data_IF_286281515487
#
_entry.id   IF_286281515487
#
_cell.length_a   1.000
_cell.length_b   1.000
_cell.length_c   1.000
_cell.angle_alpha   90.00
_cell.angle_beta   90.00
_cell.angle_gamma   90.00
#
_symmetry.space_group_name_H-M   'P 1'
#
loop_
_entity.id
_entity.type
_entity.pdbx_description
1 polymer ?
#
# COMPACT_ATOMS: atom_id res chain seq x y z
N UNK A 1 -47.21 14.81 6.39
CA UNK A 1 -46.32 13.81 5.48
C UNK A 1 -46.09 12.46 6.55
N UNK A 2 -46.57 11.54 6.74
CA UNK A 2 -46.69 10.39 7.31
C UNK A 2 -46.02 9.38 7.43
N UNK A 3 -45.43 9.03 7.97
CA UNK A 3 -44.66 7.51 7.63
C UNK A 3 -44.90 6.57 8.95
N UNK A 4 -45.34 5.93 8.52
CA UNK A 4 -46.00 4.37 8.82
C UNK A 4 -44.59 3.61 9.63
N UNK A 5 -44.76 2.95 10.65
CA UNK A 5 -44.12 2.27 11.62
C UNK A 5 -44.35 0.43 10.91
N UNK A 6 -43.33 -0.53 11.13
CA UNK A 6 -43.76 -1.77 10.52
C UNK A 6 -43.05 -2.71 11.97
N UNK A 7 -44.30 -3.19 12.67
CA UNK A 7 -43.74 -3.88 13.21
C UNK A 7 -43.69 -5.45 13.36
N UNK A 8 -42.77 -6.15 13.77
CA UNK A 8 -42.69 -8.06 14.45
C UNK A 8 -43.59 -8.67 13.48
N UNK A 9 -43.21 -9.81 12.97
CA UNK A 9 -43.82 -11.18 13.54
C UNK A 9 -42.55 -12.20 13.76
N UNK A 10 -42.16 -12.89 14.94
CA UNK A 10 -41.46 -13.74 14.94
C UNK A 10 -41.90 -15.19 14.33
N UNK A 11 -40.96 -16.23 14.28
CA UNK A 11 -41.70 -17.72 13.95
C UNK A 11 -40.23 -18.44 15.04
N UNK A 12 -40.58 -19.17 15.77
CA UNK A 12 -40.23 -20.71 16.20
C UNK A 12 -40.13 -21.25 15.22
N UNK A 13 -38.32 -22.57 15.52
CA UNK A 13 -38.53 -23.76 15.30
C UNK A 13 -37.23 -24.38 16.07
N UNK A 14 -37.23 -24.89 17.08
CA UNK A 14 -36.01 -25.95 17.95
C UNK A 14 -36.00 -26.94 17.03
N UNK A 15 -34.76 -27.76 17.01
CA UNK A 15 -34.97 -29.09 17.05
C UNK A 15 -33.02 -29.28 17.18
N UNK A 16 -33.49 -30.33 18.22
CA UNK A 16 -32.55 -31.14 19.23
C UNK A 16 -31.12 -31.74 18.59
N UNK A 17 -30.58 -31.99 19.70
CA UNK A 17 -29.00 -33.35 19.15
C UNK A 17 -27.84 -33.32 19.63
N UNK A 18 -27.50 -33.31 21.31
CA UNK A 18 -26.77 -33.54 21.87
C UNK A 18 -26.54 -35.14 22.39
N UNK A 19 -25.56 -35.67 22.27
CA UNK A 19 -24.86 -36.91 22.63
C UNK A 19 -23.16 -36.71 22.06
N UNK A 20 -22.33 -36.48 22.88
CA UNK A 20 -21.23 -37.73 23.01
C UNK A 20 -20.43 -37.68 24.63
N UNK A 21 -20.44 -38.82 24.58
CA UNK A 21 -20.09 -39.56 25.98
C UNK A 21 -18.80 -39.71 26.19
N UNK A 22 -17.65 -39.38 26.97
CA UNK A 22 -16.64 -39.69 27.45
C UNK A 22 -16.38 -39.61 29.00
N UNK A 23 -16.22 -41.13 29.40
CA UNK A 23 -15.92 -41.43 30.71
C UNK A 23 -14.63 -41.35 31.00
N UNK A 24 -14.18 -41.17 32.33
CA UNK A 24 -12.82 -41.06 32.63
C UNK A 24 -12.77 -41.86 34.05
N UNK A 25 -12.12 -42.87 34.39
CA UNK A 25 -11.56 -43.90 35.89
C UNK A 25 -11.38 -42.83 36.59
N UNK A 26 -11.47 -43.67 37.75
CA UNK A 26 -11.39 -43.63 39.30
C UNK A 26 -10.21 -43.50 39.38
N UNK A 27 -9.61 -42.51 40.79
CA UNK A 27 -10.10 -43.12 42.45
C UNK A 27 -8.80 -41.68 42.72
N UNK A 28 -8.47 -41.29 44.34
CA UNK A 28 -9.17 -41.15 45.42
C UNK A 28 -8.50 -39.88 45.60
N UNK A 29 -9.05 -38.83 46.64
CA UNK A 29 -8.87 -38.16 47.84
C UNK A 29 -7.57 -38.08 48.74
N UNK A 30 -7.58 -36.64 48.94
CA UNK A 30 -6.43 -35.80 50.08
C UNK A 30 -7.02 -35.02 50.40
N UNK A 31 -7.30 -34.47 51.12
CA UNK A 31 -7.59 -33.30 52.22
C UNK A 31 -6.33 -32.50 52.69
N UNK A 32 -6.51 -30.84 52.14
CA UNK A 32 -5.48 -30.18 52.78
C UNK A 32 -6.50 -28.79 52.35
N UNK A 33 -7.53 -28.34 53.40
CA UNK A 33 -6.80 -27.08 54.49
C UNK A 33 -6.03 -25.66 53.94
N UNK A 34 -7.66 -24.73 53.99
CA UNK A 34 -6.82 -23.11 54.18
C UNK A 34 -7.04 -22.86 52.45
N UNK A 35 -7.94 -21.90 52.65
CA UNK A 35 -7.58 -20.73 51.33
C UNK A 35 -8.23 -19.65 51.83
N UNK A 36 -7.98 -18.70 51.77
CA UNK A 36 -8.10 -17.22 51.73
C UNK A 36 -8.93 -16.56 50.39
N UNK A 37 -9.89 -16.03 50.73
CA UNK A 37 -11.14 -16.09 49.24
C UNK A 37 -10.13 -14.31 48.91
N UNK A 38 -8.96 -14.27 47.89
CA UNK A 38 -9.09 -12.79 47.53
C UNK A 38 -10.09 -13.05 46.11
N UNK A 39 -11.12 -11.98 45.68
CA UNK A 39 -11.86 -11.54 45.18
C UNK A 39 -10.51 -11.40 43.66
N UNK A 40 -11.08 -11.92 43.07
CA UNK A 40 -10.34 -11.77 41.24
C UNK A 40 -11.51 -11.40 40.61
N UNK A 41 -11.54 -9.74 40.39
CA UNK A 41 -12.33 -9.03 39.72
C UNK A 41 -11.71 -8.93 37.86
N UNK A 42 -12.11 -10.08 36.95
CA UNK A 42 -12.09 -10.10 35.61
C UNK A 42 -12.23 -9.01 35.22
N UNK A 43 -11.97 -7.87 34.93
CA UNK A 43 -12.13 -6.86 34.01
C UNK A 43 -12.46 -6.91 32.44
N UNK A 44 -12.94 -7.54 31.94
CA UNK A 44 -13.59 -7.61 30.09
C UNK A 44 -12.90 -7.08 29.54
N UNK A 45 -11.44 -6.91 28.40
CA UNK A 45 -11.16 -6.29 27.97
C UNK A 45 -11.69 -6.13 26.69
N UNK A 46 -12.64 -4.43 26.38
CA UNK A 46 -13.00 -4.33 24.96
C UNK A 46 -12.05 -3.77 23.68
N UNK A 47 -12.46 -4.94 22.81
CA UNK A 47 -11.81 -4.82 21.46
C UNK A 47 -11.73 -3.46 21.10
N UNK A 48 -10.53 -3.21 20.75
CA UNK A 48 -10.01 -1.42 20.41
C UNK A 48 -9.42 -1.41 19.42
N UNK A 49 -10.30 -0.68 18.28
CA UNK A 49 -10.63 -0.46 17.17
C UNK A 49 -9.17 -0.33 16.55
N UNK A 50 -8.57 -1.00 15.38
CA UNK A 50 -7.66 -0.47 14.28
C UNK A 50 -7.36 0.91 13.94
N UNK A 51 -6.95 2.17 14.39
CA UNK A 51 -6.87 2.95 13.89
C UNK A 51 -6.04 3.09 12.84
N UNK A 52 -7.25 3.05 11.51
CA UNK A 52 -6.75 3.68 10.11
C UNK A 52 -5.99 5.11 10.08
N UNK A 53 -5.27 5.05 9.82
CA UNK A 53 -4.89 6.46 9.38
C UNK A 53 -5.61 7.40 8.26
N UNK A 54 -6.63 8.02 8.25
CA UNK A 54 -7.53 8.67 7.57
C UNK A 54 -6.22 10.12 6.45
N UNK A 55 -6.52 10.17 5.26
CA UNK A 55 -6.03 10.92 4.03
C UNK A 55 -6.49 12.20 4.53
N UNK A 56 -5.84 12.96 4.99
CA UNK A 56 -6.29 14.71 4.21
C UNK A 56 -7.01 15.25 3.36
N UNK A 57 -7.56 15.66 3.16
CA UNK A 57 -7.87 16.20 1.72
C UNK A 57 -7.15 17.65 1.75
N UNK A 58 -6.77 18.00 1.13
CA UNK A 58 -5.38 19.27 0.24
C UNK A 58 -6.56 19.56 -0.67
N UNK A 59 -6.55 21.66 -0.32
CA UNK A 59 -7.75 22.58 -0.82
C UNK A 59 -6.80 22.78 -2.14
N UNK A 60 -7.34 22.89 -2.96
CA UNK A 60 -7.25 23.69 -4.13
C UNK A 60 -6.99 25.32 -4.12
N UNK A 61 -5.58 25.37 -4.08
CA UNK A 61 -5.66 26.97 -4.61
C UNK A 61 -5.23 27.35 -6.10
N UNK A 62 -5.90 28.44 -6.50
CA UNK A 62 -5.78 28.54 -7.42
C UNK A 62 -4.88 29.32 -8.40
N UNK A 63 -4.33 29.30 -9.48
CA UNK A 63 -2.89 30.21 -10.67
C UNK A 63 -3.70 30.89 -11.42
N UNK A 64 -3.55 32.04 -11.59
CA UNK A 64 -3.91 32.68 -12.64
C UNK A 64 -3.37 32.81 -14.06
N UNK A 65 -4.16 33.40 -15.26
CA UNK A 65 -3.54 33.87 -16.78
C UNK A 65 -2.39 34.65 -16.22
N UNK A 66 -1.49 34.75 -17.61
CA UNK A 66 -1.39 35.64 -18.36
C UNK A 66 0.06 35.11 -19.02
N UNK A 67 0.65 35.35 -20.32
CA UNK A 67 -0.06 36.15 -21.40
C UNK A 67 0.81 35.46 -22.73
N UNK A 68 -0.17 35.94 -23.75
CA UNK A 68 0.88 35.64 -25.08
C UNK A 68 2.23 36.51 -25.74
N UNK A 69 2.50 35.81 -26.63
CA UNK A 69 2.89 36.32 -27.43
C UNK A 69 3.76 35.59 -28.84
N UNK A 70 3.13 35.48 -29.86
CA UNK A 70 3.84 34.63 -31.65
C UNK A 70 3.25 36.10 -32.46
N UNK A 71 3.85 36.63 -33.43
CA UNK A 71 4.76 36.12 -34.61
C UNK A 71 6.03 36.23 -35.17
N UNK A 72 6.71 35.71 -35.81
CA UNK A 72 7.51 35.56 -37.41
C UNK A 72 7.96 34.36 -37.97
N UNK A 73 7.14 34.74 -39.16
CA UNK A 73 7.24 33.53 -40.36
C UNK A 73 8.45 34.22 -41.13
N UNK A 74 9.54 33.05 -41.64
CA UNK A 74 9.83 33.65 -42.68
C UNK A 74 9.87 31.69 -43.65
N UNK A 75 9.63 31.37 -44.94
CA UNK A 75 9.68 30.60 -45.64
C UNK A 75 11.08 29.78 -46.49
N UNK A 76 11.38 28.14 -46.86
CA UNK A 76 11.20 28.11 -47.89
C UNK A 76 12.71 27.00 -47.84
N UNK A 77 12.37 26.17 -47.81
CA UNK A 77 13.64 24.86 -48.25
C UNK A 77 12.71 23.45 -48.18
N UNK A 78 12.72 23.12 -49.49
CA UNK A 78 12.66 22.09 -49.65
C UNK A 78 13.33 21.05 -50.07
N UNK A 79 13.33 19.55 -48.80
CA UNK A 79 14.50 18.73 -49.25
C UNK A 79 13.68 17.28 -48.28
N UNK A 80 13.95 16.43 -49.10
CA UNK A 80 13.13 15.18 -49.20
C UNK A 80 12.20 14.51 -47.72
N UNK A 81 11.08 14.15 -48.09
CA UNK A 81 10.25 13.68 -47.13
C UNK A 81 11.02 11.85 -47.18
N UNK A 82 11.99 11.46 -46.41
CA UNK A 82 12.10 10.13 -46.11
C UNK A 82 11.05 9.60 -45.12
N UNK A 83 9.83 9.10 -45.31
CA UNK A 83 9.14 8.23 -44.04
C UNK A 83 10.09 7.29 -43.61
N UNK A 84 10.30 8.20 -42.05
CA UNK A 84 11.24 7.34 -41.16
C UNK A 84 9.80 6.62 -40.32
N UNK A 85 9.89 5.30 -40.74
CA UNK A 85 8.40 4.17 -40.07
C UNK A 85 9.64 4.16 -38.89
N UNK A 86 9.24 4.98 -37.69
CA UNK A 86 10.19 4.16 -36.58
C UNK A 86 9.01 3.16 -35.53
N UNK A 87 8.86 2.40 -36.38
CA UNK A 87 8.04 1.06 -35.75
C UNK A 87 9.27 0.27 -35.36
N UNK A 88 9.75 0.74 -34.31
CA UNK A 88 10.39 -0.43 -33.32
C UNK A 88 9.14 -0.91 -32.25
N UNK A 89 8.47 -1.86 -32.90
CA UNK A 89 7.40 -2.54 -32.02
C UNK A 89 8.46 -3.44 -31.27
N UNK A 90 8.54 -2.67 -30.09
CA UNK A 90 9.20 -3.75 -28.79
C UNK A 90 8.19 -5.08 -29.02
N UNK A 91 9.03 -6.60 -29.36
CA UNK A 91 7.96 -7.49 -28.95
C UNK A 91 7.24 -7.36 -27.63
N UNK A 92 5.88 -7.72 -27.53
CA UNK A 92 5.13 -7.38 -26.60
C UNK A 92 5.52 -8.16 -25.45
N UNK A 93 5.78 -7.27 -24.35
CA UNK A 93 5.44 -7.46 -22.75
C UNK A 93 4.84 -8.79 -22.34
N UNK A 94 5.25 -9.59 -21.85
CA UNK A 94 4.45 -10.80 -21.29
C UNK A 94 2.87 -10.52 -20.60
N UNK A 95 2.47 -11.31 -21.66
CA UNK A 95 0.78 -11.22 -21.63
C UNK A 95 0.56 -11.35 -20.29
N UNK A 96 -0.60 -9.98 -19.91
CA UNK A 96 -1.28 -10.32 -18.30
C UNK A 96 -2.39 -11.66 -18.52
N UNK A 97 -1.71 -12.39 -17.67
CA UNK A 97 -3.32 -13.70 -17.79
C UNK A 97 -3.79 -13.97 -16.71
N UNK A 98 -4.57 -14.43 -16.52
CA UNK A 98 -5.50 -14.38 -14.81
C UNK A 98 -6.22 -15.68 -15.57
N UNK A 99 -5.71 -16.70 -14.68
CA UNK A 99 -6.29 -17.68 -14.76
C UNK A 99 -8.06 -18.32 -14.08
N UNK A 100 -8.42 -18.80 -14.25
CA UNK A 100 -9.74 -19.41 -13.52
C UNK A 100 -9.25 -19.69 -12.10
N UNK A 101 -9.86 -19.02 -11.17
CA UNK A 101 -9.71 -19.58 -9.79
C UNK A 101 -9.23 -18.59 -8.98
N UNK A 102 -7.83 -17.99 -9.85
CA UNK A 102 -7.05 -16.85 -9.53
C UNK A 102 -7.57 -15.24 -8.50
N UNK A 103 -7.13 -15.07 -7.78
CA UNK A 103 -7.93 -13.20 -7.69
C UNK A 103 -6.88 -12.63 -8.64
N UNK A 104 -7.47 -11.33 -8.73
CA UNK A 104 -6.87 -10.49 -9.63
C UNK A 104 -5.53 -9.79 -8.86
N UNK A 105 -5.19 -9.95 -7.76
CA UNK A 105 -4.15 -9.43 -6.77
C UNK A 105 -2.68 -10.80 -7.58
N UNK A 106 -3.60 -11.85 -7.00
CA UNK A 106 -2.26 -12.84 -7.09
C UNK A 106 -1.78 -13.01 -8.22
N UNK A 107 -2.96 -12.81 -9.55
CA UNK A 107 -2.55 -13.17 -10.96
C UNK A 107 -1.21 -11.37 -11.59
N UNK A 108 -1.81 -10.46 -10.56
CA UNK A 108 -0.90 -9.13 -10.48
C UNK A 108 0.30 -9.77 -10.11
N UNK A 109 0.78 -9.95 -9.05
CA UNK A 109 2.03 -10.26 -8.24
C UNK A 109 2.98 -11.45 -9.31
N UNK A 110 2.14 -12.28 -9.84
CA UNK A 110 2.88 -13.53 -10.86
C UNK A 110 3.43 -12.71 -12.37
N UNK A 111 2.25 -12.04 -12.75
CA UNK A 111 2.69 -11.23 -14.19
C UNK A 111 3.78 -9.94 -14.05
N UNK A 112 3.74 -9.67 -12.84
CA UNK A 112 4.70 -8.51 -12.21
C UNK A 112 6.32 -9.54 -12.44
N UNK A 113 6.38 -10.49 -11.13
CA UNK A 113 7.24 -11.56 -11.35
C UNK A 113 8.01 -11.83 -12.34
N UNK A 114 6.89 -12.63 -13.17
CA UNK A 114 7.57 -13.06 -15.08
C UNK A 114 7.96 -12.32 -15.64
N UNK A 115 7.66 -11.06 -15.36
CA UNK A 115 8.10 -9.50 -15.72
C UNK A 115 10.00 -9.35 -15.69
N UNK A 116 10.15 -10.21 -14.09
CA UNK A 116 11.39 -9.98 -13.32
C UNK A 116 11.37 -8.56 -12.43
N UNK A 117 10.67 -8.35 -11.78
CA UNK A 117 10.24 -7.83 -10.13
C UNK A 117 10.27 -8.27 -9.61
N UNK A 118 11.04 -7.66 -8.56
CA UNK A 118 11.52 -8.47 -7.20
C UNK A 118 10.97 -8.62 -6.18
N UNK A 119 10.29 -7.20 -6.26
CA UNK A 119 9.48 -6.36 -5.15
C UNK A 119 8.25 -5.72 -6.03
N UNK A 120 7.27 -5.60 -5.40
CA UNK A 120 5.90 -4.87 -5.62
C UNK A 120 5.77 -4.28 -4.14
N UNK A 121 5.47 -3.11 -4.31
CA UNK A 121 4.56 -1.91 -3.26
C UNK A 121 3.49 -2.09 -4.09
N UNK A 122 2.69 -1.50 -2.60
CA UNK A 122 1.44 -1.63 -2.88
C UNK A 122 0.62 -0.18 -1.75
N UNK A 123 0.05 0.63 -2.95
CA UNK A 123 -0.48 2.25 -1.91
C UNK A 123 -1.86 2.06 -2.48
N UNK A 124 -2.70 1.32 -2.12
CA UNK A 124 -4.23 0.75 -2.75
C UNK A 124 -4.84 0.82 -1.34
N UNK A 125 -6.03 1.79 -1.50
CA UNK A 125 -7.00 2.39 -0.08
C UNK A 125 -7.83 0.59 0.23
N UNK A 126 -8.25 0.19 1.00
CA UNK A 126 -9.17 -0.93 1.20
C UNK A 126 -10.29 -1.29 0.49
N UNK A 127 -11.64 -0.42 -0.44
CA UNK A 127 -12.24 -1.08 -1.08
C UNK A 127 -11.57 -1.91 -2.38
N UNK A 128 -10.40 -1.19 -2.94
CA UNK A 128 -9.39 -1.64 -4.06
C UNK A 128 -9.31 -2.61 -3.58
N UNK A 129 -8.42 -2.88 -2.43
CA UNK A 129 -7.84 -4.39 -1.93
C UNK A 129 -8.77 -5.24 -1.73
N UNK A 130 -10.11 -5.03 -1.24
CA UNK A 130 -11.19 -6.54 -1.30
C UNK A 130 -11.67 -6.20 -2.96
N UNK A 131 -11.61 -5.77 -3.67
CA UNK A 131 -12.16 -5.94 -5.11
C UNK A 131 -11.00 -6.49 -5.64
N UNK A 132 -9.77 -6.59 -5.51
CA UNK A 132 -8.65 -7.34 -6.01
C UNK A 132 -8.42 -8.64 -5.32
N UNK A 133 -9.02 -9.25 -4.52
CA UNK A 133 -9.38 -10.25 -3.72
C UNK A 133 -9.92 -11.21 -4.43
N UNK A 134 -11.11 -10.28 -5.02
CA UNK A 134 -12.24 -11.02 -5.99
C UNK A 134 -11.01 -12.13 -7.10
N UNK A 135 -12.41 -13.71 -6.87
CA UNK A 135 -11.53 -14.36 -7.85
C UNK A 135 -12.06 -13.97 -9.39
N UNK A 136 -11.28 -15.01 -10.11
CA UNK A 136 -11.59 -14.70 -11.72
C UNK A 136 -12.43 -15.65 -12.18
N UNK A 137 -14.13 -15.70 -12.73
CA UNK A 137 -14.29 -16.83 -13.05
C UNK A 137 -14.57 -17.69 -14.39
N UNK A 138 -13.16 -17.14 -15.32
CA UNK A 138 -12.96 -17.23 -16.18
C UNK A 138 -11.38 -17.33 -16.85
N UNK A 139 -10.57 -18.10 -17.44
CA UNK A 139 -9.38 -17.10 -17.77
C UNK A 139 -9.76 -16.17 -18.90
N UNK A 140 -8.73 -15.30 -18.84
CA UNK A 140 -8.24 -13.80 -19.21
C UNK A 140 -7.12 -13.53 -19.90
N UNK A 141 -6.77 -12.81 -20.69
CA UNK A 141 -5.68 -12.46 -21.58
C UNK A 141 -5.61 -10.90 -21.54
N UNK A 142 -4.79 -9.98 -20.85
CA UNK A 142 -4.94 -9.15 -21.62
C UNK A 142 -3.29 -8.45 -21.95
N UNK A 143 -3.41 -8.00 -23.35
CA UNK A 143 -1.70 -7.17 -23.86
C UNK A 143 -0.86 -6.41 -23.13
N UNK A 144 0.09 -7.10 -22.73
CA UNK A 144 1.19 -6.68 -21.52
C UNK A 144 1.70 -6.18 -20.99
N UNK A 145 1.75 -4.46 -21.00
CA UNK A 145 2.61 -3.30 -20.93
C UNK A 145 1.63 -2.61 -19.78
N UNK A 146 2.54 -2.23 -18.49
CA UNK A 146 2.03 -2.14 -17.20
C UNK A 146 0.85 -0.94 -17.49
N UNK A 147 0.56 0.13 -18.62
CA UNK A 147 -0.68 1.47 -18.68
C UNK A 147 -2.10 0.08 -18.95
N UNK A 148 -1.74 -0.41 -20.08
CA UNK A 148 -2.86 -1.38 -20.47
C UNK A 148 -3.98 -2.50 -20.20
N UNK A 149 -2.32 -3.00 -18.90
CA UNK A 149 -2.98 -3.92 -17.72
C UNK A 149 -3.57 -3.00 -16.78
N UNK A 150 -3.10 -2.10 -15.87
CA UNK A 150 -3.61 -1.38 -15.22
C UNK A 150 -5.08 -0.69 -15.31
N UNK A 151 -5.21 -0.13 -16.92
CA UNK A 151 -6.58 0.17 -17.21
C UNK A 151 -7.79 -0.59 -17.82
N UNK A 152 -6.96 -1.74 -17.80
CA UNK A 152 -8.07 -3.06 -18.06
C UNK A 152 -9.05 -3.44 -16.73
N UNK A 153 -7.64 -3.69 -15.82
CA UNK A 153 -7.84 -4.00 -14.52
C UNK A 153 -9.10 -2.74 -13.96
N UNK A 154 -8.68 -1.69 -14.05
CA UNK A 154 -9.76 -0.33 -13.67
C UNK A 154 -11.02 -0.48 -13.70
N UNK A 155 -11.20 -0.66 -15.13
CA UNK A 155 -12.51 -0.52 -15.76
C UNK A 155 -13.22 -2.23 -15.20
N UNK A 156 -12.34 -3.76 -15.14
CA UNK A 156 -12.84 -4.19 -14.73
C UNK A 156 -13.38 -4.51 -13.53
N UNK A 157 -12.50 -3.66 -12.67
CA UNK A 157 -12.81 -3.88 -11.39
C UNK A 157 -13.55 -2.34 -10.62
N UNK A 158 -14.29 -1.79 -11.47
CA UNK A 158 -14.78 -0.07 -11.13
C UNK A 158 -14.26 0.38 -10.31
N UNK A 159 -12.76 0.45 -10.13
CA UNK A 159 -11.61 1.43 -9.79
C UNK A 159 -10.54 2.06 -10.33
N UNK A 160 -9.77 3.14 -9.94
CA UNK A 160 -8.80 3.72 -11.07
C UNK A 160 -7.39 3.10 -9.80
N UNK A 161 -6.54 2.38 -11.23
CA UNK A 161 -5.22 1.73 -10.95
C UNK A 161 -4.26 1.74 -11.61
N UNK A 162 -3.35 1.97 -11.04
CA UNK A 162 -1.86 2.73 -11.93
C UNK A 162 -0.78 1.42 -11.39
N UNK A 163 0.07 1.26 -12.31
CA UNK A 163 1.37 0.47 -11.95
C UNK A 163 2.34 1.54 -12.67
N UNK A 164 3.13 1.93 -11.38
CA UNK A 164 5.18 2.28 -11.81
C UNK A 164 5.45 1.07 -11.73
N UNK A 165 6.57 1.41 -12.71
CA UNK A 165 7.83 0.49 -12.41
C UNK A 165 9.26 1.34 -12.34
N UNK A 166 10.45 0.98 -11.35
CA UNK A 166 11.43 0.92 -11.54
C UNK A 166 12.74 0.28 -12.23
N UNK A 167 12.99 0.11 -13.10
CA UNK A 167 14.04 -0.95 -14.14
C UNK A 167 15.31 -1.49 -13.54
N UNK A 168 15.89 -0.36 -12.80
CA UNK A 168 17.05 -0.62 -12.03
C UNK A 168 17.02 -1.46 -11.04
N UNK A 169 15.80 -0.58 -9.99
CA UNK A 169 15.82 -1.42 -8.81
C UNK A 169 15.00 -2.91 -8.92
N UNK A 170 14.13 -3.47 -10.47
CA UNK A 170 13.65 -4.34 -10.44
C UNK A 170 12.58 -4.63 -9.44
N UNK A 171 11.33 -3.31 -9.41
CA UNK A 171 10.10 -3.07 -8.49
C UNK A 171 9.29 -2.32 -9.09
N UNK A 172 8.05 -3.21 -8.55
CA UNK A 172 7.07 -2.60 -9.63
C UNK A 172 6.21 -1.92 -8.19
N UNK A 173 5.22 -1.09 -8.67
CA UNK A 173 4.48 -0.09 -7.37
C UNK A 173 3.25 -0.43 -8.38
N UNK A 174 1.97 -0.67 -7.04
CA UNK A 174 0.54 -0.15 -7.33
C UNK A 174 0.10 0.35 -6.67
N UNK A 175 -0.79 1.28 -7.07
CA UNK A 175 -1.22 2.70 -6.57
C UNK A 175 -2.94 3.11 -7.08
N UNK A 176 -3.20 4.13 -5.91
CA UNK A 176 -4.04 5.01 -6.60
C UNK A 176 -4.08 6.24 -6.57
N UNK A 177 -2.49 6.96 -6.23
CA UNK A 177 -2.50 8.38 -6.74
C UNK A 177 -2.47 8.48 -8.31
N UNK A 178 -4.02 8.98 -8.62
CA UNK A 178 -3.88 9.60 -9.96
C UNK A 178 -3.33 11.10 -10.28
N UNK A 179 -3.00 11.23 -11.46
CA UNK A 179 -2.04 12.60 -11.86
C UNK A 179 -1.32 12.71 -11.62
N UNK A 180 -0.63 11.73 -10.47
CA UNK A 180 0.30 11.97 -9.46
C UNK A 180 1.95 11.10 -9.65
N UNK A 181 3.07 11.77 -10.18
CA UNK A 181 4.47 10.91 -10.62
C UNK A 181 4.09 10.48 -9.11
N UNK A 182 5.24 8.91 -9.04
CA UNK A 182 5.22 8.18 -8.18
C UNK A 182 6.78 7.83 -7.79
N UNK A 183 7.52 7.98 -7.17
CA UNK A 183 9.07 7.08 -7.16
C UNK A 183 8.45 5.78 -5.89
N UNK A 184 9.12 4.74 -6.76
CA UNK A 184 9.68 3.58 -5.75
C UNK A 184 11.01 3.21 -4.98
N UNK A 185 10.60 3.25 -3.85
CA UNK A 185 12.68 3.46 -3.11
C UNK A 185 12.55 1.86 -2.35
N UNK A 186 13.94 1.88 -1.96
CA UNK A 186 13.76 0.22 -1.70
C UNK A 186 14.36 0.92 -0.10
N UNK A 187 13.53 0.08 0.91
CA UNK A 187 13.79 0.28 2.12
C UNK A 187 15.18 -0.68 2.73
N UNK A 188 15.97 -0.44 3.01
CA UNK A 188 17.26 -1.52 3.43
C UNK A 188 18.31 -0.60 4.63
N UNK A 189 18.51 -1.25 5.23
CA UNK A 189 19.51 -0.85 6.38
C UNK A 189 19.52 -1.85 7.46
N UNK A 190 20.73 -1.88 8.26
CA UNK A 190 20.84 -2.75 9.05
C UNK A 190 20.16 -2.33 11.02
N UNK A 191 20.33 -1.00 11.01
CA UNK A 191 19.90 0.14 11.92
C UNK A 191 18.91 0.94 11.80
N UNK A 192 17.60 1.41 12.61
CA UNK A 192 16.80 2.01 12.09
C UNK A 192 17.46 3.83 11.54
N UNK A 193 18.54 3.97 11.84
CA UNK A 193 18.92 4.96 11.10
C UNK A 193 20.05 4.70 10.08
N UNK A 194 20.50 3.59 9.85
CA UNK A 194 20.63 3.17 8.69
C UNK A 194 19.67 3.57 7.65
N UNK A 195 18.33 2.85 7.99
CA UNK A 195 17.09 2.97 7.37
C UNK A 195 16.89 4.17 6.58
N UNK A 196 16.83 4.59 7.64
CA UNK A 196 16.33 6.33 7.19
C UNK A 196 17.00 6.96 6.44
N UNK A 197 18.07 6.81 6.39
CA UNK A 197 19.52 7.60 5.94
C UNK A 197 19.13 7.21 4.50
N UNK A 198 19.36 5.70 4.32
CA UNK A 198 19.20 5.06 3.05
C UNK A 198 17.50 5.61 2.66
N UNK A 199 16.70 5.78 2.90
CA UNK A 199 15.31 6.09 2.47
C UNK A 199 15.39 7.33 2.04
N UNK A 200 15.96 8.55 2.85
CA UNK A 200 15.80 9.87 2.54
C UNK A 200 16.52 10.13 1.55
N UNK A 201 17.65 9.70 1.27
CA UNK A 201 18.72 10.01 0.49
C UNK A 201 18.51 9.13 -1.19
N UNK A 202 17.62 8.25 -1.00
CA UNK A 202 16.92 7.44 -2.44
C UNK A 202 16.27 7.66 -2.54
N UNK A 203 15.09 8.77 -1.43
CA UNK A 203 14.35 9.69 -2.62
C UNK A 203 14.49 10.87 -2.81
N UNK A 204 16.08 11.22 -2.47
CA UNK A 204 16.79 12.71 -3.05
C UNK A 204 16.59 13.33 -2.13
N UNK A 205 16.27 13.40 -0.84
CA UNK A 205 16.27 14.14 0.28
C UNK A 205 17.24 14.56 0.79
N UNK A 206 17.69 15.27 1.88
CA UNK A 206 18.94 15.77 2.11
C UNK A 206 19.24 15.01 3.96
N UNK A 207 20.25 14.04 3.80
CA UNK A 207 20.30 13.29 5.09
C UNK A 207 21.85 14.12 5.75
N UNK A 208 21.59 15.07 7.24
CA UNK A 208 22.94 15.23 7.86
C UNK A 208 23.08 14.04 8.75
N UNK A 209 24.06 13.67 9.03
CA UNK A 209 24.63 12.11 9.84
C UNK A 209 24.79 13.03 11.55
N UNK A 210 24.81 14.32 11.54
CA UNK A 210 25.37 14.79 13.25
C UNK A 210 24.14 15.39 13.08
N UNK A 211 23.00 15.95 12.83
CA UNK A 211 21.53 16.46 12.77
C UNK A 211 20.95 16.12 12.58
N UNK A 212 20.49 15.06 11.44
CA UNK A 212 19.15 14.20 11.33
C UNK A 212 18.53 12.93 12.61
N UNK A 213 19.89 12.82 13.23
CA UNK A 213 19.54 11.82 13.92
C UNK A 213 19.54 12.67 15.15
N UNK A 214 18.48 13.15 16.29
CA UNK A 214 18.62 13.36 17.41
C UNK A 214 18.39 12.41 18.51
N UNK A 215 17.83 11.08 18.16
CA UNK A 215 17.39 10.26 19.15
C UNK A 215 18.42 9.61 19.90
N UNK A 216 18.79 8.93 20.88
CA UNK A 216 20.28 8.15 21.73
C UNK A 216 19.56 7.22 21.85
N UNK A 217 18.41 6.50 20.76
CA UNK A 217 18.01 5.00 20.74
C UNK A 217 18.99 4.63 19.99
N UNK A 218 19.36 3.28 19.88
CA UNK A 218 19.55 2.51 19.35
C UNK A 218 18.56 1.85 18.53
N UNK A 219 17.75 1.43 17.05
CA UNK A 219 17.01 0.73 17.37
C UNK A 219 17.23 -0.38 15.53
N UNK A 220 16.58 -1.38 15.87
CA UNK A 220 17.34 -2.22 14.87
C UNK A 220 16.36 -1.93 13.32
N UNK A 221 16.80 -2.31 12.44
CA UNK A 221 16.19 -2.02 11.12
C UNK A 221 15.42 -3.20 11.02
N UNK A 222 15.64 -3.30 9.32
CA UNK A 222 14.27 -4.40 8.96
C UNK A 222 15.37 -5.69 8.19
N UNK A 223 15.04 -6.60 8.99
CA UNK A 223 16.01 -8.01 8.58
C UNK A 223 16.05 -8.67 6.98
N UNK A 224 14.77 -8.10 6.36
CA UNK A 224 14.48 -8.04 4.68
C UNK A 224 14.16 -7.17 3.91
N UNK A 225 14.66 -6.35 3.18
CA UNK A 225 14.53 -4.97 2.34
C UNK A 225 13.33 -5.33 1.51
N UNK A 226 12.35 -4.45 1.20
CA UNK A 226 11.54 -4.37 0.85
C UNK A 226 11.13 -2.83 -0.21
N UNK A 227 9.81 -3.32 -0.97
CA UNK A 227 10.18 -1.78 -1.99
C UNK A 227 8.58 -1.03 -1.31
N UNK A 228 9.09 0.57 -1.62
CA UNK A 228 7.90 1.55 -0.84
C UNK A 228 7.74 2.26 -2.02
N UNK A 229 6.35 2.90 -1.93
CA UNK A 229 6.33 3.93 -3.29
C UNK A 229 5.48 4.79 -2.34
N UNK A 230 5.68 5.94 -2.58
CA UNK A 230 4.75 7.31 -2.59
C UNK A 230 4.96 8.23 -4.04
N UNK A 231 3.90 9.44 -3.93
CA UNK A 231 4.04 10.60 -4.51
C UNK A 231 5.41 11.47 -4.52
N UNK A 232 6.05 11.67 -5.80
CA UNK A 232 7.39 12.17 -5.38
C UNK A 232 7.99 13.42 -4.73
N UNK A 233 6.85 14.21 -4.22
CA UNK A 233 6.35 15.24 -3.40
C UNK A 233 6.22 15.10 -2.09
N UNK A 234 6.14 13.42 -1.57
CA UNK A 234 5.12 13.38 -0.07
C UNK A 234 6.69 12.34 0.32
N UNK A 235 7.73 12.55 1.00
CA UNK A 235 8.46 11.95 1.42
C UNK A 235 7.75 11.33 3.08
N UNK A 236 6.83 12.19 3.55
CA UNK A 236 6.22 12.56 4.64
C UNK A 236 5.59 10.64 5.27
N UNK A 237 4.92 10.21 3.51
CA UNK A 237 3.89 8.92 3.69
C UNK A 237 5.43 8.18 3.97
N UNK A 238 6.48 8.24 3.49
CA UNK A 238 7.56 6.60 3.05
C UNK A 238 8.24 6.79 4.70
N UNK A 239 8.15 7.96 5.19
CA UNK A 239 8.48 8.02 6.97
C UNK A 239 7.54 7.35 7.88
N UNK A 240 6.66 7.77 7.82
CA UNK A 240 5.11 7.41 8.69
C UNK A 240 4.86 5.99 8.11
N UNK A 241 5.30 5.05 7.15
CA UNK A 241 5.55 3.67 6.83
C UNK A 241 6.44 3.25 7.44
N UNK A 242 7.43 3.90 7.64
CA UNK A 242 8.45 2.79 8.09
C UNK A 242 8.53 3.24 9.27
N UNK A 243 8.36 4.48 9.89
CA UNK A 243 8.58 4.66 11.49
C UNK A 243 7.32 4.25 12.53
N UNK A 244 6.19 3.54 11.65
CA UNK A 244 5.14 3.16 12.27
C UNK A 244 5.39 2.18 13.33
N UNK A 245 4.43 2.64 14.05
CA UNK A 245 4.97 1.47 15.71
C UNK A 245 6.35 1.95 16.33
N UNK A 246 7.38 2.60 15.73
CA UNK A 246 8.36 3.48 16.39
C UNK A 246 8.73 4.05 17.45
N UNK A 247 9.16 4.13 18.79
CA UNK A 247 9.30 4.82 19.53
C UNK A 247 9.76 6.04 19.34
N UNK A 248 9.61 6.81 17.86
CA UNK A 248 10.22 8.17 17.15
C UNK A 248 9.45 8.35 16.13
N UNK A 249 9.86 9.71 15.65
CA UNK A 249 8.94 10.49 14.59
C UNK A 249 10.23 11.45 13.95
N UNK A 250 9.49 11.43 12.93
CA UNK A 250 10.20 11.96 11.49
C UNK A 250 9.82 13.56 11.85
N UNK A 251 10.40 14.56 11.87
CA UNK A 251 10.49 16.02 11.60
C UNK A 251 10.85 16.52 10.38
N UNK A 252 9.86 17.32 8.72
CA UNK A 252 10.76 17.27 7.53
C UNK A 252 10.07 18.57 7.07
N UNK A 253 11.17 19.50 6.71
CA UNK A 253 11.02 20.47 5.92
C UNK A 253 11.24 20.58 4.47
N UNK A 254 10.16 21.04 3.94
CA UNK A 254 9.97 20.33 2.22
C UNK A 254 10.76 21.57 1.46
N UNK A 255 11.28 22.82 1.76
CA UNK A 255 11.68 23.71 1.26
C UNK A 255 13.38 23.67 1.16
N UNK A 256 13.95 22.67 2.32
CA UNK A 256 15.35 22.50 2.23
C UNK A 256 15.64 21.27 1.90
N UNK A 257 14.29 20.05 1.89
CA UNK A 257 14.21 18.63 1.79
C UNK A 257 14.93 18.03 2.84
N UNK A 258 14.98 18.09 4.06
CA UNK A 258 16.30 17.86 5.06
C UNK A 258 14.96 17.65 6.00
N UNK A 259 15.17 16.23 6.94
CA UNK A 259 15.05 15.57 7.44
C UNK A 259 15.33 14.67 8.92
N UNK A 260 14.72 15.06 10.01
CA UNK A 260 15.26 15.36 11.24
C UNK A 260 14.14 13.66 11.80
N UNK A 261 14.90 13.03 13.04
CA UNK A 261 14.39 11.97 13.62
C UNK A 261 14.63 12.34 15.04
N UNK A 262 13.01 12.74 15.95
CA UNK A 262 13.61 12.97 17.11
C UNK A 262 13.01 11.48 18.16
N UNK A 263 12.44 11.60 19.22
CA UNK A 263 11.97 10.59 20.12
C UNK A 263 10.64 10.78 20.45
N UNK A 264 9.97 9.79 20.32
CA UNK A 264 8.46 10.41 20.04
C UNK A 264 8.48 10.85 21.84
N UNK A 265 7.01 11.83 22.27
CA UNK A 265 6.97 12.24 23.30
C UNK A 265 6.12 11.05 24.37
#
# INVERSE_FOLDING_TARGET
MSYKAYLLTALCLSFLGGCSSYSAATTPQVPRSGEHKTMVETKTIDETAVATAGFPESGHSKATKSGNNKPGVKPGQKSGVKTRISGITHPPANPFVILQGETYKSAMIHWLKSDGYKGIAWAIYAGTRERLKKVATKNDMIPGDPATVSAALSAKLGVKLSIATNEKLKYAAIHEWHDLSVKIVKVHGNTLKGVLKNLVTDFGWNWNDQQSWRTHKNLHGFSIPFPLVAPVDDIGLLLNQVLANRPVRAEYFEDTQTVFVTDDK
#
